data_IF_574232334006
#
_entry.id   IF_574232334006
#
_cell.length_a   1.000
_cell.length_b   1.000
_cell.length_c   1.000
_cell.angle_alpha   90.00
_cell.angle_beta   90.00
_cell.angle_gamma   90.00
#
_symmetry.space_group_name_H-M   'P 1'
#
loop_
_entity.id
_entity.type
_entity.pdbx_description
1 polymer ?
#
# COMPACT_ATOMS: atom_id res chain seq x y z
N UNK A 1 -6.25 -1.74 -13.86
CA UNK A 1 -6.44 -2.86 -12.69
C UNK A 1 -7.23 -3.98 -13.78
N UNK A 2 -7.07 -5.19 -13.54
CA UNK A 2 -8.26 -6.08 -14.02
C UNK A 2 -8.42 -7.25 -12.92
N UNK A 3 -10.55 -7.29 -12.84
CA UNK A 3 -10.35 -8.29 -11.71
C UNK A 3 -11.40 -9.10 -12.40
N UNK A 4 -11.06 -10.70 -11.78
CA UNK A 4 -12.21 -11.67 -12.11
C UNK A 4 -12.74 -12.31 -11.65
N UNK A 5 -13.61 -10.40 -10.51
CA UNK A 5 -13.93 -11.28 -9.74
C UNK A 5 -14.90 -10.29 -9.09
N UNK A 6 -16.31 -10.09 -8.22
CA UNK A 6 -16.59 -8.96 -7.34
C UNK A 6 -16.00 -9.06 -6.41
N UNK A 7 -15.23 -9.82 -5.67
CA UNK A 7 -14.27 -9.32 -4.24
C UNK A 7 -13.58 -7.65 -4.58
N UNK A 8 -13.42 -7.80 -5.78
CA UNK A 8 -12.56 -6.30 -6.39
C UNK A 8 -13.80 -4.80 -6.58
N UNK A 9 -13.50 -4.02 -5.98
CA UNK A 9 -14.28 -3.07 -6.36
C UNK A 9 -13.50 -1.90 -6.90
N UNK A 10 -13.33 -1.69 -8.52
CA UNK A 10 -12.75 -1.09 -9.45
C UNK A 10 -12.91 0.56 -9.06
N UNK A 11 -13.29 0.85 -8.38
CA UNK A 11 -13.97 2.09 -7.57
C UNK A 11 -11.89 3.05 -7.28
N UNK A 12 -11.18 1.39 -6.44
CA UNK A 12 -10.36 1.68 -5.80
C UNK A 12 -8.85 2.34 -7.01
N UNK A 13 -9.32 2.39 -7.99
CA UNK A 13 -8.08 2.02 -8.87
C UNK A 13 -8.42 2.85 -10.05
N UNK A 14 -7.23 3.85 -10.69
CA UNK A 14 -7.43 4.77 -11.51
C UNK A 14 -8.33 4.76 -12.82
N UNK A 15 -8.29 3.06 -13.16
CA UNK A 15 -9.52 2.75 -14.34
C UNK A 15 -8.94 1.33 -14.13
N UNK A 16 -10.43 0.54 -14.54
CA UNK A 16 -10.25 -0.63 -14.69
C UNK A 16 -11.66 -1.44 -15.16
N UNK A 17 -11.53 -2.56 -15.15
CA UNK A 17 -12.61 -3.98 -15.18
C UNK A 17 -12.69 -4.72 -14.00
N UNK A 18 -13.76 -4.91 -13.74
CA UNK A 18 -14.03 -6.04 -12.47
C UNK A 18 -15.23 -7.10 -13.04
N UNK A 19 -15.29 -8.13 -12.96
CA UNK A 19 -16.08 -8.40 -13.23
C UNK A 19 -17.15 -9.41 -12.18
N UNK A 20 -18.34 -9.98 -12.37
CA UNK A 20 -18.67 -10.54 -11.29
C UNK A 20 -18.80 -12.34 -10.88
N UNK A 21 -18.54 -13.04 -9.92
CA UNK A 21 -18.52 -13.88 -10.09
C UNK A 21 -19.63 -15.16 -10.07
N UNK A 22 -20.89 -14.07 -9.60
CA UNK A 22 -22.41 -14.39 -8.98
C UNK A 22 -23.04 -14.72 -10.15
N UNK A 23 -22.94 -13.90 -11.15
CA UNK A 23 -23.71 -12.99 -12.70
C UNK A 23 -23.01 -13.29 -13.32
N UNK A 24 -23.63 -14.11 -14.14
CA UNK A 24 -23.21 -13.90 -16.03
C UNK A 24 -23.31 -12.71 -16.65
N UNK A 25 -22.35 -12.20 -17.82
CA UNK A 25 -22.47 -11.16 -18.34
C UNK A 25 -22.21 -9.66 -17.42
N UNK A 26 -22.50 -9.86 -16.37
CA UNK A 26 -22.37 -8.82 -15.58
C UNK A 26 -20.56 -8.35 -15.06
N UNK A 27 -20.08 -7.19 -15.38
CA UNK A 27 -19.13 -6.54 -15.15
C UNK A 27 -18.89 -4.99 -15.12
N UNK A 28 -18.48 -4.40 -13.94
CA UNK A 28 -17.82 -3.48 -13.64
C UNK A 28 -16.85 -2.32 -14.38
N UNK A 29 -17.43 -1.12 -15.05
CA UNK A 29 -16.07 -0.85 -16.13
C UNK A 29 -16.14 0.63 -15.46
N UNK A 30 -14.71 1.08 -15.03
CA UNK A 30 -14.15 2.44 -14.86
C UNK A 30 -13.41 2.86 -15.66
N UNK A 31 -13.68 3.73 -16.32
CA UNK A 31 -13.07 4.89 -16.99
C UNK A 31 -12.24 5.84 -16.04
N UNK A 32 -10.60 6.22 -16.52
CA UNK A 32 -9.60 6.96 -15.60
C UNK A 32 -10.19 8.35 -15.16
N UNK A 33 -11.05 8.83 -15.98
CA UNK A 33 -11.47 10.29 -15.75
C UNK A 33 -12.70 10.35 -14.73
N UNK A 34 -12.89 8.93 -13.95
CA UNK A 34 -14.27 8.76 -13.80
C UNK A 34 -14.19 7.89 -12.23
N UNK A 35 -14.66 8.74 -10.74
CA UNK A 35 -14.63 8.56 -9.80
C UNK A 35 -14.87 6.86 -9.62
N UNK A 36 -16.87 6.81 -10.24
CA UNK A 36 -17.16 5.74 -10.23
C UNK A 36 -17.51 4.47 -11.52
N UNK A 37 -17.43 3.99 -10.97
CA UNK A 37 -17.55 2.71 -12.37
C UNK A 37 -19.34 2.61 -12.58
N UNK A 38 -19.11 1.72 -13.99
CA UNK A 38 -20.29 2.21 -14.41
C UNK A 38 -20.60 0.21 -14.31
N UNK A 39 -22.07 -0.39 -14.20
CA UNK A 39 -22.27 -1.16 -13.91
C UNK A 39 -23.03 -1.82 -15.72
N UNK A 40 -22.46 -3.04 -16.09
CA UNK A 40 -22.58 -3.29 -17.53
C UNK A 40 -23.17 -4.78 -17.22
N UNK A 41 -24.19 -5.23 -18.78
CA UNK A 41 -24.77 -6.73 -18.41
C UNK A 41 -24.51 -7.29 -19.47
N UNK A 42 -23.48 -6.74 -20.43
CA UNK A 42 -23.48 -7.33 -22.01
C UNK A 42 -22.46 -8.16 -21.97
N UNK A 43 -21.69 -8.36 -21.15
CA UNK A 43 -20.45 -9.18 -20.90
C UNK A 43 -20.37 -10.34 -21.41
N UNK A 44 -19.25 -11.34 -21.74
CA UNK A 44 -19.68 -12.92 -21.99
C UNK A 44 -19.74 -13.67 -20.78
N UNK A 45 -20.88 -14.89 -21.20
CA UNK A 45 -20.61 -15.78 -20.31
C UNK A 45 -20.16 -16.45 -20.26
N UNK A 46 -18.82 -17.10 -21.12
CA UNK A 46 -17.81 -17.45 -20.34
C UNK A 46 -16.83 -16.60 -20.24
N UNK A 47 -16.00 -15.98 -19.52
CA UNK A 47 -15.22 -14.72 -19.08
C UNK A 47 -13.54 -15.15 -19.66
N UNK A 48 -12.96 -16.30 -20.01
CA UNK A 48 -11.79 -16.87 -20.12
C UNK A 48 -11.20 -16.21 -21.26
N UNK A 49 -11.44 -16.66 -22.18
CA UNK A 49 -10.99 -15.84 -23.55
C UNK A 49 -10.39 -14.52 -23.76
N UNK A 50 -11.89 -13.55 -22.81
CA UNK A 50 -11.81 -11.93 -22.69
C UNK A 50 -10.75 -11.47 -21.59
N UNK A 51 -10.80 -12.61 -20.63
CA UNK A 51 -9.48 -12.00 -19.76
C UNK A 51 -8.10 -12.30 -19.82
N UNK A 52 -8.25 -13.11 -20.90
CA UNK A 52 -6.70 -14.03 -21.11
C UNK A 52 -6.32 -12.98 -22.09
N UNK A 53 -7.22 -12.40 -22.99
CA UNK A 53 -7.23 -11.32 -24.38
C UNK A 53 -6.28 -10.59 -23.55
N UNK A 54 -7.15 -9.73 -22.52
CA UNK A 54 -6.29 -8.78 -21.96
C UNK A 54 -5.92 -8.69 -21.31
N UNK A 55 -5.51 -10.19 -20.59
CA UNK A 55 -3.44 -10.04 -19.81
C UNK A 55 -2.73 -10.03 -20.71
N UNK A 56 -3.10 -10.78 -21.97
CA UNK A 56 -1.80 -11.09 -23.29
C UNK A 56 -2.06 -9.14 -24.07
N UNK A 57 -2.40 -8.44 -23.69
CA UNK A 57 -2.34 -7.16 -24.14
C UNK A 57 -3.12 -6.97 -25.56
N UNK A 58 -3.88 -8.19 -25.74
CA UNK A 58 -4.76 -8.21 -27.42
C UNK A 58 -6.17 -7.16 -27.18
N UNK A 59 -6.45 -7.01 -26.13
CA UNK A 59 -8.27 -6.31 -26.23
C UNK A 59 -8.16 -5.72 -24.50
N UNK A 60 -7.53 -4.33 -24.13
CA UNK A 60 -7.29 -3.20 -23.59
C UNK A 60 -8.22 -2.53 -23.72
N UNK A 61 -8.84 -1.82 -22.68
CA UNK A 61 -9.97 -1.26 -22.63
C UNK A 61 -9.32 0.15 -22.71
N UNK A 62 -8.57 0.52 -21.51
CA UNK A 62 -7.49 1.27 -21.62
C UNK A 62 -6.36 1.29 -20.85
N UNK A 63 -4.94 1.65 -22.22
CA UNK A 63 -4.05 1.48 -21.92
C UNK A 63 -3.56 0.23 -22.35
N UNK A 64 -1.98 -0.15 -22.36
CA UNK A 64 -1.51 -1.71 -23.00
C UNK A 64 -0.93 -2.04 -22.07
N UNK A 65 -1.59 -2.24 -20.73
CA UNK A 65 -0.67 -3.20 -20.01
C UNK A 65 -1.86 -3.33 -18.28
N UNK A 66 -2.19 -4.44 -17.89
CA UNK A 66 -2.46 -4.75 -16.97
C UNK A 66 -1.91 -4.96 -15.31
N UNK A 67 -1.69 -3.82 -15.03
CA UNK A 67 -0.74 -3.98 -13.38
C UNK A 67 -0.75 -4.80 -12.77
N UNK A 68 -2.75 -5.12 -11.83
CA UNK A 68 -2.80 -5.93 -11.06
C UNK A 68 -3.99 -6.90 -11.65
N UNK A 69 -4.05 -7.78 -11.53
CA UNK A 69 -5.01 -8.92 -11.64
C UNK A 69 -5.54 -9.72 -10.27
N UNK A 70 -6.40 -9.79 -9.65
CA UNK A 70 -7.37 -10.12 -8.72
C UNK A 70 -8.40 -10.97 -8.88
N UNK A 71 -8.37 -12.22 -7.78
CA UNK A 71 -9.21 -13.13 -8.18
C UNK A 71 -9.36 -13.78 -7.15
N UNK A 72 -10.55 -14.41 -6.93
CA UNK A 72 -11.24 -15.07 -5.91
C UNK A 72 -12.29 -16.07 -6.22
N UNK A 73 -12.59 -16.53 -5.48
CA UNK A 73 -13.99 -17.74 -5.22
C UNK A 73 -13.07 -19.42 -5.60
N UNK A 74 -13.12 -20.47 -6.46
CA UNK A 74 -12.58 -21.49 -6.10
C UNK A 74 -11.20 -22.16 -6.84
N UNK A 75 -10.25 -22.08 -5.76
CA UNK A 75 -8.63 -22.31 -5.78
C UNK A 75 -8.35 -23.78 -5.76
N UNK A 76 -7.29 -23.95 -6.04
CA UNK A 76 -6.18 -24.81 -6.05
C UNK A 76 -4.92 -25.14 -6.35
N UNK A 77 -4.12 -25.60 -5.96
CA UNK A 77 -2.53 -24.77 -6.59
C UNK A 77 -2.66 -24.74 -7.85
N UNK A 78 -3.24 -25.54 -9.20
CA UNK A 78 -3.12 -25.54 -9.91
C UNK A 78 -4.01 -25.28 -11.16
N UNK A 79 -5.04 -24.60 -10.46
CA UNK A 79 -6.21 -24.09 -10.92
C UNK A 79 -7.46 -22.88 -10.54
N UNK A 80 -8.05 -21.91 -10.95
CA UNK A 80 -9.07 -21.42 -10.12
C UNK A 80 -10.21 -21.19 -11.24
N UNK A 81 -11.24 -21.12 -10.43
CA UNK A 81 -12.62 -21.33 -11.09
C UNK A 81 -13.24 -20.05 -11.21
N UNK A 82 -13.50 -18.73 -12.44
CA UNK A 82 -13.65 -18.06 -12.34
C UNK A 82 -15.47 -17.52 -11.96
N UNK A 83 -16.38 -18.58 -11.96
CA UNK A 83 -17.46 -18.47 -11.65
C UNK A 83 -18.11 -19.53 -10.17
N UNK A 84 -18.34 -18.88 -9.44
CA UNK A 84 -19.09 -19.05 -7.90
C UNK A 84 -21.15 -19.71 -8.17
N UNK A 85 -20.87 -20.56 -7.48
CA UNK A 85 -22.56 -21.11 -7.27
C UNK A 85 -22.93 -21.90 -8.58
N UNK A 86 -23.13 -21.48 -9.49
CA UNK A 86 -23.02 -22.14 -11.02
C UNK A 86 -22.27 -22.41 -11.68
N UNK A 87 -21.63 -23.74 -12.09
CA UNK A 87 -20.01 -23.69 -12.37
C UNK A 87 -19.99 -23.72 -14.17
N UNK A 88 -21.36 -24.60 -14.75
CA UNK A 88 -21.50 -25.04 -15.54
C UNK A 88 -21.61 -24.13 -16.91
N UNK A 89 -21.15 -22.83 -16.95
CA UNK A 89 -20.92 -22.02 -18.24
C UNK A 89 -20.03 -21.43 -18.37
N UNK A 90 -18.72 -21.89 -17.60
CA UNK A 90 -17.73 -20.56 -17.50
C UNK A 90 -16.60 -21.88 -17.35
N UNK A 91 -15.49 -21.24 -17.92
CA UNK A 91 -14.04 -22.30 -17.81
C UNK A 91 -13.17 -21.74 -16.45
N UNK A 92 -12.06 -21.79 -16.58
CA UNK A 92 -10.85 -22.20 -15.98
C UNK A 92 -9.77 -21.46 -16.00
N UNK A 93 -8.72 -20.56 -15.11
CA UNK A 93 -7.52 -20.46 -15.48
C UNK A 93 -6.89 -21.67 -14.93
N UNK A 94 -5.69 -22.27 -15.48
CA UNK A 94 -4.96 -23.49 -15.34
C UNK A 94 -3.52 -23.34 -15.39
N UNK A 95 -2.67 -24.00 -14.86
CA UNK A 95 -1.48 -24.35 -15.06
C UNK A 95 -1.44 -25.80 -15.04
N UNK A 96 -0.21 -26.52 -15.78
CA UNK A 96 -0.04 -28.11 -15.69
C UNK A 96 1.42 -28.45 -14.98
N UNK A 97 2.06 -29.36 -15.19
CA UNK A 97 2.70 -29.77 -13.87
C UNK A 97 4.18 -29.23 -14.48
N UNK A 98 4.41 -28.92 -15.49
CA UNK A 98 5.50 -27.72 -16.18
C UNK A 98 5.92 -26.37 -15.80
N UNK A 99 4.28 -25.80 -14.84
CA UNK A 99 4.11 -24.44 -15.02
C UNK A 99 3.71 -23.52 -16.32
N UNK A 100 2.95 -24.40 -17.30
CA UNK A 100 2.54 -23.59 -18.46
C UNK A 100 1.58 -23.05 -17.75
N UNK A 101 0.80 -21.87 -18.31
CA UNK A 101 -0.38 -21.61 -18.17
C UNK A 101 -1.03 -21.17 -18.87
N UNK A 102 -2.29 -21.31 -18.87
CA UNK A 102 -3.70 -21.16 -19.84
C UNK A 102 -4.80 -21.17 -19.35
N UNK A 103 -5.82 -20.63 -20.02
CA UNK A 103 -7.00 -20.15 -19.58
C UNK A 103 -7.63 -21.59 -20.63
N UNK A 104 -8.34 -22.21 -20.22
CA UNK A 104 -8.94 -23.67 -20.15
C UNK A 104 -10.67 -23.11 -20.46
N UNK A 105 -11.40 -22.65 -21.54
CA UNK A 105 -12.40 -21.85 -21.47
C UNK A 105 -13.66 -23.39 -21.80
N UNK A 106 -14.95 -23.03 -21.46
CA UNK A 106 -15.79 -23.87 -21.15
C UNK A 106 -16.12 -24.29 -22.08
N UNK A 107 -15.81 -23.77 -23.56
CA UNK A 107 -16.31 -24.18 -25.02
C UNK A 107 -15.26 -23.63 -25.73
N UNK A 108 -14.30 -24.50 -26.29
CA UNK A 108 -13.35 -23.73 -27.18
C UNK A 108 -11.96 -24.15 -27.03
N UNK A 109 -11.28 -24.22 -27.64
CA UNK A 109 -9.50 -24.47 -27.73
C UNK A 109 -9.06 -23.31 -26.12
N UNK A 110 -7.96 -24.17 -25.46
CA UNK A 110 -7.24 -23.38 -24.44
C UNK A 110 -6.64 -22.49 -25.02
N UNK A 111 -6.37 -21.11 -23.98
CA UNK A 111 -5.62 -19.81 -24.47
C UNK A 111 -4.36 -19.87 -23.56
N UNK A 112 -3.15 -19.81 -24.01
CA UNK A 112 -1.94 -19.99 -23.69
C UNK A 112 -2.23 -18.29 -23.11
N UNK A 113 -1.71 -17.87 -21.34
CA UNK A 113 -1.49 -16.67 -20.76
C UNK A 113 -0.10 -16.67 -20.93
N UNK A 114 0.39 -15.26 -21.81
CA UNK A 114 1.35 -14.99 -22.36
C UNK A 114 1.36 -13.60 -21.94
N UNK A 115 1.73 -12.95 -20.89
CA UNK A 115 1.80 -10.98 -20.43
C UNK A 115 2.90 -11.06 -20.16
N UNK A 116 3.25 -9.81 -21.38
CA UNK A 116 4.34 -9.14 -21.68
C UNK A 116 4.60 -7.88 -20.62
N UNK A 117 3.78 -7.79 -19.50
CA UNK A 117 3.90 -7.15 -18.70
C UNK A 117 3.94 -7.41 -16.79
N UNK A 118 4.72 -6.57 -16.04
CA UNK A 118 5.00 -6.74 -14.78
C UNK A 118 3.85 -6.25 -14.26
N UNK A 119 3.33 -7.35 -13.34
CA UNK A 119 1.49 -7.64 -12.39
C UNK A 119 2.27 -8.12 -10.99
N UNK A 120 0.94 -7.55 -10.24
CA UNK A 120 0.31 -8.04 -8.99
C UNK A 120 -0.53 -8.96 -9.35
N UNK A 121 -0.46 -10.55 -9.19
CA UNK A 121 -1.16 -11.20 -9.18
C UNK A 121 -1.67 -11.58 -7.54
N UNK A 122 -3.00 -11.09 -7.53
CA UNK A 122 -4.33 -11.10 -5.93
C UNK A 122 -5.08 -12.08 -6.16
N UNK A 123 -4.33 -13.21 -5.14
CA UNK A 123 -4.83 -14.63 -5.63
C UNK A 123 -5.16 -14.67 -4.06
N UNK A 124 -5.32 -13.90 -2.85
CA UNK A 124 -5.92 -14.12 -1.83
C UNK A 124 -7.43 -14.50 -1.57
N UNK A 125 -8.51 -14.10 -2.69
CA UNK A 125 -9.62 -14.57 -2.87
C UNK A 125 -9.65 -16.11 -3.02
N UNK A 126 -8.82 -17.20 -2.96
CA UNK A 126 -9.07 -18.12 -3.53
C UNK A 126 -8.65 -19.11 -2.40
N UNK A 127 -9.00 -20.37 -2.30
CA UNK A 127 -8.32 -21.75 -1.33
C UNK A 127 -7.26 -22.13 -2.12
N UNK A 128 -5.91 -22.66 -1.61
CA UNK A 128 -5.01 -23.29 -1.49
C UNK A 128 -4.20 -22.77 -2.73
N UNK A 129 -4.60 -21.55 -3.57
CA UNK A 129 -4.06 -21.10 -4.74
C UNK A 129 -2.78 -20.85 -4.48
N UNK A 130 -1.97 -20.09 -3.35
CA UNK A 130 -0.49 -19.87 -2.72
C UNK A 130 0.00 -21.17 -2.62
N UNK A 131 -0.57 -22.62 -2.02
CA UNK A 131 0.58 -23.63 -1.95
C UNK A 131 1.48 -23.79 -3.11
N UNK A 132 2.75 -24.33 -3.01
CA UNK A 132 3.75 -24.36 -3.67
C UNK A 132 3.96 -26.30 -3.24
N UNK A 133 3.45 -26.63 -3.93
CA UNK A 133 3.75 -28.69 -4.36
C UNK A 133 4.67 -28.95 -5.14
N UNK A 134 4.58 -28.38 -6.06
CA UNK A 134 6.00 -28.70 -7.28
C UNK A 134 5.82 -27.10 -8.45
N UNK A 135 6.58 -27.43 -9.10
CA UNK A 135 6.83 -26.54 -10.18
C UNK A 135 5.75 -25.78 -11.33
N UNK A 136 4.82 -26.75 -10.59
CA UNK A 136 3.09 -26.56 -11.56
C UNK A 136 2.36 -25.70 -10.83
N UNK A 137 2.57 -25.54 -9.99
CA UNK A 137 1.93 -24.64 -9.05
C UNK A 137 1.45 -22.86 -9.54
N UNK A 138 0.41 -22.52 -9.67
CA UNK A 138 -0.41 -21.41 -9.91
C UNK A 138 0.79 -20.40 -9.62
N UNK A 139 1.48 -20.06 -8.41
CA UNK A 139 2.11 -19.03 -8.08
C UNK A 139 3.68 -19.18 -8.75
N UNK A 140 4.35 -19.97 -9.28
CA UNK A 140 5.87 -19.81 -9.52
C UNK A 140 4.93 -20.29 -11.41
N UNK A 141 4.34 -20.82 -11.76
CA UNK A 141 3.89 -20.46 -13.38
C UNK A 141 3.43 -19.05 -13.25
N UNK A 142 2.85 -18.24 -12.82
CA UNK A 142 2.78 -16.60 -12.88
C UNK A 142 3.90 -15.79 -12.34
N UNK A 143 4.63 -16.41 -11.90
CA UNK A 143 5.91 -15.56 -11.83
C UNK A 143 6.74 -15.68 -13.12
N UNK A 144 6.73 -16.68 -13.24
CA UNK A 144 7.54 -17.60 -14.53
C UNK A 144 7.36 -17.00 -16.00
N UNK A 145 5.87 -18.08 -16.23
CA UNK A 145 5.41 -17.40 -17.58
C UNK A 145 4.18 -16.32 -17.65
N UNK A 146 3.76 -16.02 -16.69
CA UNK A 146 2.72 -15.24 -16.76
C UNK A 146 3.21 -13.70 -16.44
N UNK A 147 4.38 -13.45 -16.07
CA UNK A 147 4.92 -11.77 -15.78
C UNK A 147 4.50 -11.51 -14.86
N UNK A 148 4.08 -11.85 -13.42
CA UNK A 148 4.19 -11.56 -11.85
C UNK A 148 5.00 -11.34 -12.07
N UNK A 149 5.48 -9.77 -10.69
CA UNK A 149 6.09 -9.83 -10.13
C UNK A 149 6.15 -10.00 -8.73
N UNK A 150 4.52 -9.87 -8.52
CA UNK A 150 3.92 -10.30 -6.80
C UNK A 150 3.10 -11.09 -7.08
N UNK A 151 2.86 -12.25 -6.12
CA UNK A 151 2.12 -13.31 -6.23
C UNK A 151 1.58 -13.41 -4.74
N UNK A 152 -0.01 -13.06 -4.61
CA UNK A 152 0.07 -13.33 -2.99
C UNK A 152 -1.22 -14.30 -3.29
N UNK A 153 -1.31 -15.38 -2.07
CA UNK A 153 -2.62 -16.84 -2.09
C UNK A 153 -2.38 -17.57 -0.80
N UNK A 154 -3.66 -17.83 -0.35
CA UNK A 154 -3.86 -18.29 0.40
C UNK A 154 -3.15 -19.80 0.67
N UNK A 155 -2.40 -20.41 1.63
CA UNK A 155 -1.28 -21.84 1.19
C UNK A 155 -2.78 -22.64 2.28
N UNK A 156 -3.94 -22.22 2.71
CA UNK A 156 -4.61 -23.19 3.18
C UNK A 156 -6.33 -22.77 2.87
N UNK A 157 -7.23 -23.79 2.93
CA UNK A 157 -8.63 -23.36 2.65
C UNK A 157 -8.71 -22.07 2.99
N UNK A 158 -9.88 -21.41 1.96
CA UNK A 158 -9.89 -19.92 2.71
C UNK A 158 -11.41 -19.95 3.37
N UNK A 159 -12.15 -19.21 4.03
CA UNK A 159 -13.41 -18.89 4.44
C UNK A 159 -14.30 -17.69 4.22
N UNK A 160 -15.47 -17.52 5.06
CA UNK A 160 -16.02 -16.04 5.18
C UNK A 160 -15.27 -15.49 6.01
N UNK A 161 -14.50 -16.00 6.61
CA UNK A 161 -13.15 -15.29 7.96
C UNK A 161 -11.85 -14.97 7.16
N UNK A 162 -11.78 -15.08 6.06
CA UNK A 162 -10.27 -15.18 5.51
C UNK A 162 -9.75 -13.75 5.89
N UNK A 163 -8.73 -13.31 6.52
CA UNK A 163 -8.28 -12.35 7.23
C UNK A 163 -7.60 -11.34 5.88
N UNK A 164 -6.40 -11.94 5.72
CA UNK A 164 -5.50 -11.34 4.60
C UNK A 164 -5.77 -10.77 3.15
N UNK A 165 -6.85 -11.46 2.78
CA UNK A 165 -7.55 -10.86 1.67
C UNK A 165 -8.17 -9.51 2.03
N UNK A 166 -8.96 -9.30 2.96
CA UNK A 166 -9.47 -8.21 3.46
C UNK A 166 -8.32 -6.89 3.81
N UNK A 167 -7.33 -7.55 4.59
CA UNK A 167 -6.42 -6.73 5.11
C UNK A 167 -5.33 -6.10 4.21
N UNK A 168 -4.89 -7.24 3.52
CA UNK A 168 -3.95 -6.25 2.04
C UNK A 168 -4.29 -5.22 1.17
N UNK A 169 -5.94 -5.38 0.87
CA UNK A 169 -6.64 -4.41 0.22
C UNK A 169 -6.40 -3.32 1.30
N UNK A 170 -6.99 -3.26 2.37
CA UNK A 170 -7.36 -2.31 3.29
C UNK A 170 -6.18 -1.41 3.06
N UNK A 171 -4.98 -1.95 3.64
CA UNK A 171 -3.89 -1.28 3.29
C UNK A 171 -3.60 -0.79 1.84
N UNK A 172 -3.36 -1.18 0.96
CA UNK A 172 -3.04 -0.74 -0.44
C UNK A 172 -4.55 -0.28 -1.08
N UNK A 173 -5.49 -0.27 -1.05
CA UNK A 173 -6.20 0.87 -1.76
C UNK A 173 -7.79 1.47 -0.94
N UNK A 174 -7.76 0.99 -0.07
CA UNK A 174 -8.66 1.82 0.92
C UNK A 174 -8.62 2.68 2.22
N UNK A 175 -7.75 2.21 2.84
CA UNK A 175 -7.44 2.92 4.08
C UNK A 175 -6.11 4.30 3.52
N UNK A 176 -5.29 2.97 2.67
CA UNK A 176 -4.26 3.52 2.87
C UNK A 176 -3.42 3.62 1.38
N UNK A 177 -2.38 3.69 0.58
CA UNK A 177 -1.44 3.78 -0.60
C UNK A 177 -0.52 3.00 0.12
N UNK A 178 -0.12 1.95 0.68
CA UNK A 178 1.32 1.50 1.13
C UNK A 178 1.46 0.34 -0.41
N UNK A 179 2.80 0.34 -0.26
CA UNK A 179 2.95 -0.44 -1.56
C UNK A 179 2.71 -2.20 -1.25
N UNK A 180 2.62 -2.63 -2.09
CA UNK A 180 1.89 -4.37 -1.86
C UNK A 180 2.69 -5.08 -1.34
N UNK A 181 3.87 -5.59 -0.87
CA UNK A 181 4.20 -6.18 -0.05
C UNK A 181 4.61 -5.57 1.41
N UNK A 182 3.93 -4.01 1.81
CA UNK A 182 3.78 -3.35 2.74
C UNK A 182 2.90 -3.73 3.01
N UNK A 183 1.35 -3.49 2.26
CA UNK A 183 0.10 -3.92 2.72
C UNK A 183 0.13 -5.09 3.40
N UNK A 184 0.49 -6.41 2.87
CA UNK A 184 0.68 -7.64 2.73
C UNK A 184 1.08 -7.48 4.35
N UNK A 185 2.41 -7.31 4.58
CA UNK A 185 3.00 -7.54 5.85
C UNK A 185 2.42 -6.48 7.57
N UNK A 186 1.58 -5.50 6.90
CA UNK A 186 0.92 -4.70 8.07
C UNK A 186 -0.05 -5.06 8.07
N UNK A 187 -0.83 -5.95 7.16
CA UNK A 187 -1.88 -6.77 7.56
C UNK A 187 -1.67 -8.18 8.36
N UNK A 188 -0.65 -8.79 8.23
CA UNK A 188 -0.28 -9.38 9.28
C UNK A 188 0.42 -8.96 10.81
N UNK A 189 0.73 -7.72 10.53
CA UNK A 189 0.87 -7.23 12.44
C UNK A 189 -0.26 -7.13 12.70
N UNK A 190 -1.22 -6.54 12.07
CA UNK A 190 -2.65 -6.31 12.54
C UNK A 190 -3.54 -7.48 13.23
N UNK A 191 -3.28 -8.58 11.84
CA UNK A 191 -3.83 -9.80 12.38
C UNK A 191 -3.63 -10.49 14.02
N UNK A 192 -1.56 -9.99 14.03
CA UNK A 192 -1.26 -10.59 15.08
C UNK A 192 -1.97 -9.85 16.31
N UNK A 193 -1.75 -8.35 16.21
CA UNK A 193 -2.37 -7.74 17.17
C UNK A 193 -4.44 -8.05 17.04
N UNK A 194 -4.77 -8.19 16.65
CA UNK A 194 -6.57 -8.49 16.68
C UNK A 194 -6.43 -9.68 17.36
N UNK A 195 -6.10 -10.71 16.86
CA UNK A 195 -5.72 -12.25 17.44
C UNK A 195 -5.52 -12.21 19.24
N UNK A 196 -4.33 -11.26 19.76
CA UNK A 196 -4.16 -11.17 21.04
C UNK A 196 -5.45 -10.08 21.70
N UNK A 197 -6.02 -9.67 20.82
CA UNK A 197 -6.80 -8.64 21.23
C UNK A 197 -8.67 -9.28 21.20
N UNK A 198 -8.47 -10.64 20.50
CA UNK A 198 -10.12 -11.02 20.16
C UNK A 198 -11.09 -10.03 19.73
N UNK A 199 -10.52 -9.08 18.62
CA UNK A 199 -11.22 -8.22 18.05
C UNK A 199 -12.52 -8.48 17.33
N UNK A 200 -13.02 -8.14 16.64
CA UNK A 200 -14.05 -8.69 15.75
C UNK A 200 -13.78 -8.78 14.52
N UNK A 201 -14.14 -9.79 13.59
CA UNK A 201 -14.58 -10.43 12.63
C UNK A 201 -12.83 -10.99 12.38
N UNK A 202 -12.03 -12.28 13.49
CA UNK A 202 -10.93 -12.65 12.98
C UNK A 202 -11.74 -13.88 12.67
N UNK A 203 -11.08 -14.35 11.91
CA UNK A 203 -10.61 -15.95 11.54
C UNK A 203 -9.72 -16.69 12.38
N UNK A 204 -10.14 -17.84 13.05
CA UNK A 204 -9.18 -18.58 14.02
C UNK A 204 -8.01 -18.81 13.96
N UNK A 205 -7.18 -19.73 14.32
CA UNK A 205 -5.65 -19.89 14.21
C UNK A 205 -5.56 -20.80 12.65
N UNK A 206 -6.29 -20.74 12.00
CA UNK A 206 -6.46 -21.17 10.72
C UNK A 206 -5.58 -20.38 9.51
N UNK A 207 -5.78 -18.86 9.78
CA UNK A 207 -5.22 -17.58 9.30
C UNK A 207 -3.70 -17.48 9.60
N UNK A 208 -3.28 -17.33 10.42
CA UNK A 208 -2.22 -17.92 11.11
C UNK A 208 -1.45 -18.57 10.28
N UNK A 209 -0.23 -17.83 9.49
CA UNK A 209 0.53 -18.32 8.50
C UNK A 209 -0.57 -19.07 7.26
N UNK A 210 -1.48 -18.51 7.26
CA UNK A 210 -2.38 -19.20 6.36
C UNK A 210 -2.11 -18.20 4.82
N UNK A 211 -1.75 -17.51 4.46
CA UNK A 211 -1.01 -16.80 3.13
C UNK A 211 0.21 -16.61 3.09
N UNK A 212 0.57 -16.46 1.73
CA UNK A 212 1.91 -16.30 1.37
C UNK A 212 1.73 -15.19 0.47
N UNK A 213 3.04 -14.59 0.24
CA UNK A 213 3.84 -13.47 -0.76
C UNK A 213 4.88 -13.89 -1.36
N UNK A 214 4.70 -13.85 -2.54
CA UNK A 214 6.16 -14.49 -3.67
C UNK A 214 6.50 -13.50 -4.45
N UNK A 215 7.59 -13.19 -4.71
CA UNK A 215 7.87 -12.03 -5.10
C UNK A 215 9.50 -11.05 -4.39
N UNK A 216 9.81 -9.95 -5.09
CA UNK A 216 10.87 -9.26 -4.33
C UNK A 216 10.30 -8.23 -3.48
N UNK A 217 9.90 -8.56 -2.02
CA UNK A 217 9.33 -7.52 -0.74
C UNK A 217 10.02 -5.97 -1.32
N UNK A 218 11.35 -5.94 -2.02
CA UNK A 218 11.83 -4.62 -1.93
C UNK A 218 11.20 -3.46 -3.59
N UNK A 219 10.39 -4.10 -3.71
CA UNK A 219 9.36 -3.62 -5.18
C UNK A 219 8.59 -2.57 -4.45
N UNK A 220 8.52 -1.57 -4.89
CA UNK A 220 7.64 -0.53 -4.12
C UNK A 220 6.38 -0.43 -5.56
N UNK A 221 5.55 -1.71 -5.60
CA UNK A 221 4.60 -1.78 -6.16
C UNK A 221 3.08 -0.91 -5.39
N UNK A 222 2.70 0.63 -5.75
CA UNK A 222 1.66 1.00 -4.66
C UNK A 222 0.54 1.76 -6.04
N UNK A 223 -0.89 2.09 -5.70
CA UNK A 223 -1.64 2.76 -6.27
C UNK A 223 -0.63 4.07 -6.17
N UNK A 224 -0.86 4.41 -7.42
CA UNK A 224 -0.11 5.97 -8.11
C UNK A 224 -1.61 7.50 -7.11
N UNK A 225 -0.29 8.22 -6.43
CA UNK A 225 -0.80 9.23 -5.74
C UNK A 225 -1.88 10.02 -6.35
N UNK A 226 -2.03 9.95 -7.65
CA UNK A 226 -2.42 10.98 -8.81
C UNK A 226 -3.58 9.51 -9.81
N UNK A 227 -4.69 10.00 -10.03
CA UNK A 227 -5.97 9.38 -10.15
C UNK A 227 -7.01 10.01 -9.71
N UNK A 228 -8.07 9.47 -10.96
CA UNK A 228 -9.44 9.63 -9.63
C UNK A 228 -9.83 8.14 -9.48
N UNK A 229 -10.31 8.33 -7.92
CA UNK A 229 -10.90 7.12 -7.07
C UNK A 229 -11.34 7.69 -6.18
N UNK A 230 -12.64 6.68 -5.32
CA UNK A 230 -12.92 6.94 -4.32
C UNK A 230 -11.76 7.34 -3.41
N UNK A 231 -12.90 8.18 -2.57
CA UNK A 231 -11.83 9.16 -1.41
C UNK A 231 -11.27 7.52 -0.33
N UNK A 232 -9.91 7.77 -0.08
CA UNK A 232 -9.58 6.92 1.10
C UNK A 232 -10.40 7.16 2.25
N UNK A 233 -10.39 6.23 3.06
CA UNK A 233 -11.70 5.77 4.87
C UNK A 233 -11.10 7.22 6.08
N UNK A 234 -9.81 7.38 5.89
CA UNK A 234 -9.28 8.33 6.40
C UNK A 234 -7.72 8.80 6.10
N UNK A 235 -7.56 9.98 6.75
CA UNK A 235 -5.58 10.47 6.06
C UNK A 235 -5.49 10.15 7.57
N UNK A 236 -3.84 10.44 7.51
CA UNK A 236 -2.70 9.92 8.21
C UNK A 236 -2.05 11.27 8.69
N UNK A 237 -1.46 11.58 9.80
CA UNK A 237 -0.76 12.38 10.06
C UNK A 237 0.20 11.78 11.45
N UNK A 238 1.47 11.96 11.31
CA UNK A 238 2.73 11.95 12.30
C UNK A 238 3.41 12.85 12.83
N UNK A 239 2.87 13.64 13.74
CA UNK A 239 3.71 15.19 13.97
C UNK A 239 4.55 14.63 15.01
N UNK A 240 6.23 15.10 14.99
CA UNK A 240 7.13 14.50 15.55
C UNK A 240 7.67 16.13 15.79
N UNK A 241 7.70 16.43 17.13
CA UNK A 241 8.28 17.44 17.86
C UNK A 241 9.41 17.18 18.51
N UNK A 242 10.45 17.61 18.44
CA UNK A 242 11.80 17.14 18.55
C UNK A 242 12.25 17.80 20.23
N UNK A 243 13.08 16.60 20.75
CA UNK A 243 13.02 17.17 22.63
C UNK A 243 14.34 17.11 22.65
N UNK A 244 15.11 17.18 23.84
CA UNK A 244 16.23 16.92 24.24
C UNK A 244 17.06 15.50 24.84
N UNK A 245 15.84 14.59 25.51
CA UNK A 245 16.07 13.58 25.06
C UNK A 245 14.90 12.44 24.56
N UNK A 246 14.28 12.94 24.37
CA UNK A 246 12.83 12.19 23.87
C UNK A 246 12.42 12.83 22.76
N UNK A 247 12.08 12.59 21.77
CA UNK A 247 11.01 13.42 20.80
C UNK A 247 9.52 13.21 21.10
N UNK A 248 8.30 13.97 21.35
CA UNK A 248 6.93 13.58 21.05
C UNK A 248 6.67 13.66 20.03
N UNK A 249 5.99 12.68 19.82
CA UNK A 249 5.25 12.02 18.57
C UNK A 249 4.34 11.39 18.51
N UNK A 250 3.08 12.09 17.54
CA UNK A 250 1.60 12.07 17.37
C UNK A 250 1.53 11.36 16.19
N UNK A 251 1.04 9.94 16.75
CA UNK A 251 0.57 9.46 15.08
C UNK A 251 -1.43 9.78 15.37
N UNK A 252 -1.49 10.21 14.29
CA UNK A 252 -3.40 11.10 14.20
C UNK A 252 -4.05 10.68 13.15
N UNK A 253 -5.19 10.45 12.96
CA UNK A 253 -6.13 9.69 11.98
C UNK A 253 -7.21 10.36 12.03
N UNK A 254 -7.99 11.16 10.78
CA UNK A 254 -8.92 11.95 10.31
C UNK A 254 -10.03 11.37 9.44
N UNK A 255 -11.24 11.09 9.57
CA UNK A 255 -11.93 10.37 8.90
C UNK A 255 -12.42 11.30 7.92
N UNK A 256 -12.30 10.74 6.93
CA UNK A 256 -12.13 11.52 5.45
C UNK A 256 -14.06 11.06 4.79
N UNK A 257 -14.73 9.96 5.39
CA UNK A 257 -15.83 9.53 5.24
C UNK A 257 -16.47 8.29 6.40
N UNK A 258 -17.47 8.21 6.91
CA UNK A 258 -18.39 7.22 7.45
C UNK A 258 -17.62 5.91 7.51
N UNK A 259 -17.10 5.60 8.43
CA UNK A 259 -17.14 4.32 7.95
C UNK A 259 -16.17 3.61 9.68
N UNK A 260 -15.65 1.99 9.89
CA UNK A 260 -15.86 1.26 10.86
C UNK A 260 -13.99 0.93 10.80
N UNK A 261 -12.88 1.91 11.15
CA UNK A 261 -11.74 1.14 10.97
C UNK A 261 -11.17 0.47 12.05
N UNK A 262 -11.28 -0.85 11.93
CA UNK A 262 -10.86 -2.10 12.72
C UNK A 262 -12.07 -3.04 12.61
N UNK A 263 -13.23 -2.81 11.67
CA UNK A 263 -14.13 -4.25 11.29
C UNK A 263 -13.54 -5.24 10.44
N UNK A 264 -12.82 -6.63 10.99
CA UNK A 264 -11.27 -7.30 10.79
C UNK A 264 -12.13 -8.09 9.48
N UNK A 265 -13.10 -8.15 8.98
CA UNK A 265 -14.12 -9.41 8.39
C UNK A 265 -13.21 -9.21 7.18
N UNK A 266 -13.67 -10.42 6.44
CA UNK A 266 -12.63 -10.45 4.97
C UNK A 266 -12.97 -9.39 3.79
N UNK A 267 -14.32 -8.76 4.08
CA UNK A 267 -14.41 -7.78 2.98
C UNK A 267 -14.21 -6.22 4.20
N UNK A 268 -14.02 -6.17 5.13
CA UNK A 268 -13.99 -5.04 6.18
C UNK A 268 -12.29 -4.05 5.52
N UNK A 269 -12.15 -3.06 6.97
CA UNK A 269 -11.26 -2.53 7.42
C UNK A 269 -10.69 -3.07 8.45
N UNK A 270 -9.08 -2.42 8.92
CA UNK A 270 -8.19 -2.67 9.51
C UNK A 270 -8.41 -1.52 10.99
N UNK A 271 -7.40 -1.91 12.09
CA UNK A 271 -7.01 -0.77 12.71
C UNK A 271 -5.84 -0.04 12.09
N UNK A 272 -6.06 1.75 12.21
CA UNK A 272 -5.18 2.33 11.49
C UNK A 272 -3.64 2.26 11.91
N UNK A 273 -2.84 1.47 10.84
CA UNK A 273 -1.39 1.55 11.10
C UNK A 273 -0.87 2.42 10.33
N UNK A 274 0.69 3.12 11.14
CA UNK A 274 1.47 3.75 10.87
C UNK A 274 3.15 3.05 10.75
N UNK A 275 3.95 3.06 9.79
CA UNK A 275 5.26 2.77 9.85
C UNK A 275 5.68 4.13 9.68
N UNK A 276 7.08 4.11 10.57
CA UNK A 276 7.86 5.36 10.88
C UNK A 276 8.96 5.45 9.80
N UNK A 277 8.90 6.70 9.55
CA UNK A 277 10.48 7.16 8.79
C UNK A 277 11.78 7.10 9.15
N UNK A 278 11.97 6.37 10.50
CA UNK A 278 12.88 6.45 11.56
C UNK A 278 12.64 5.43 12.52
N UNK A 279 13.38 4.93 13.75
CA UNK A 279 13.35 3.61 14.55
C UNK A 279 13.18 4.80 15.66
N UNK A 280 12.44 3.75 16.99
CA UNK A 280 12.38 4.53 18.30
C UNK A 280 13.18 3.44 19.17
N UNK A 281 13.57 4.04 20.27
CA UNK A 281 13.78 2.50 21.35
C UNK A 281 12.84 2.65 22.11
N UNK A 282 12.04 0.89 21.70
CA UNK A 282 10.93 0.55 22.35
C UNK A 282 11.06 1.04 23.94
N UNK A 283 11.94 0.72 24.43
CA UNK A 283 12.36 1.05 25.82
C UNK A 283 12.37 2.14 26.82
N UNK A 284 12.06 3.16 25.59
CA UNK A 284 11.99 4.66 25.99
C UNK A 284 10.75 5.34 25.47
N UNK A 285 9.63 4.35 25.54
CA UNK A 285 8.24 4.46 24.82
C UNK A 285 7.31 4.77 25.88
N UNK A 286 6.76 6.46 26.35
CA UNK A 286 5.95 6.76 27.03
C UNK A 286 4.86 7.12 26.46
N UNK A 287 3.47 6.56 26.79
CA UNK A 287 2.01 7.19 26.09
C UNK A 287 1.65 8.90 27.04
N UNK A 288 1.62 10.00 26.52
CA UNK A 288 1.25 10.67 27.61
C UNK A 288 0.03 11.45 27.18
N UNK A 289 -0.42 10.92 26.05
CA UNK A 289 -2.08 11.13 25.55
C UNK A 289 -2.46 10.37 24.45
N UNK A 290 -3.96 10.32 24.83
CA UNK A 290 -4.84 9.29 23.86
C UNK A 290 -6.15 9.31 24.01
N UNK A 291 -7.10 8.94 22.65
CA UNK A 291 -7.97 8.65 22.49
C UNK A 291 -8.12 7.41 21.97
N UNK A 292 -7.62 6.73 21.90
CA UNK A 292 -7.69 5.39 21.36
C UNK A 292 -8.39 4.75 22.39
N UNK A 293 -8.53 3.36 21.93
CA UNK A 293 -9.30 1.96 23.33
C UNK A 293 -7.75 1.70 23.48
N UNK A 294 -6.95 1.35 22.16
CA UNK A 294 -5.73 0.75 22.75
C UNK A 294 -5.04 1.11 21.65
N UNK A 295 -3.35 1.33 21.72
CA UNK A 295 -2.71 1.51 21.08
C UNK A 295 -1.36 0.47 21.22
N UNK A 296 -0.96 0.27 19.78
CA UNK A 296 0.69 -1.05 19.99
C UNK A 296 2.13 -0.19 19.59
N UNK A 297 2.36 0.50 19.88
CA UNK A 297 3.75 1.19 19.51
C UNK A 297 5.21 0.24 19.50
N UNK A 298 5.92 -0.01 18.43
CA UNK A 298 7.13 -0.52 18.16
C UNK A 298 8.18 0.31 17.68
N UNK A 299 9.17 -0.54 17.77
CA UNK A 299 10.94 0.18 17.13
C UNK A 299 9.99 0.99 16.05
N UNK A 300 9.04 0.53 15.23
CA UNK A 300 9.24 0.86 13.71
C UNK A 300 7.63 1.21 13.14
N UNK A 301 6.36 1.04 14.12
CA UNK A 301 5.55 1.52 13.53
C UNK A 301 4.54 2.11 14.77
N UNK A 302 3.51 2.51 14.58
CA UNK A 302 2.48 2.72 15.52
C UNK A 302 1.23 2.18 14.61
N UNK A 303 0.19 1.50 15.77
CA UNK A 303 -0.99 0.74 15.75
C UNK A 303 -2.23 1.35 16.79
N UNK A 304 -3.48 1.92 16.11
CA UNK A 304 -4.94 2.49 17.00
C UNK A 304 -5.90 1.55 16.34
N UNK A 305 -6.13 1.06 17.47
CA UNK A 305 -7.88 0.44 18.09
C UNK A 305 -8.68 1.33 18.38
N UNK A 306 -9.46 1.71 17.78
CA UNK A 306 -10.21 3.21 17.87
C UNK A 306 -12.19 2.49 17.54
N UNK A 307 -12.26 1.55 17.29
CA UNK A 307 -13.67 0.82 16.62
C UNK A 307 -13.79 -0.60 16.77
N UNK A 308 -14.75 -0.57 17.86
CA UNK A 308 -15.42 -1.88 18.26
C UNK A 308 -16.71 -2.50 17.46
N UNK A 309 -17.05 -3.84 17.64
CA UNK A 309 -18.20 -4.21 16.96
C UNK A 309 -19.62 -4.14 18.16
N UNK A 310 -20.43 -3.37 17.57
CA UNK A 310 -21.46 -2.96 18.46
C UNK A 310 -21.29 -1.06 18.48
N UNK A 311 -20.07 -0.83 17.97
CA UNK A 311 -20.38 0.97 17.84
C UNK A 311 -20.87 1.33 16.72
N UNK A 312 -21.38 2.49 16.72
CA UNK A 312 -21.68 3.08 15.44
C UNK A 312 -20.87 3.63 14.25
N UNK A 313 -21.01 3.77 13.55
CA UNK A 313 -19.48 3.98 12.38
C UNK A 313 -19.23 5.34 12.71
N UNK A 314 -17.99 5.43 12.54
CA UNK A 314 -17.28 6.81 12.85
C UNK A 314 -17.48 8.06 11.82
N UNK A 315 -18.03 9.10 11.92
CA UNK A 315 -18.30 10.32 11.36
C UNK A 315 -17.36 10.78 10.52
N UNK A 316 -17.44 11.12 9.15
CA UNK A 316 -16.38 12.44 8.65
C UNK A 316 -15.84 13.28 9.30
N UNK A 317 -14.87 13.22 9.56
CA UNK A 317 -14.09 14.75 10.50
C UNK A 317 -13.73 14.00 12.19
N UNK A 318 -13.98 12.77 11.93
CA UNK A 318 -13.44 12.35 13.00
C UNK A 318 -12.35 11.97 13.55
N UNK A 319 -11.55 12.69 14.61
CA UNK A 319 -10.35 12.50 14.99
C UNK A 319 -10.11 11.47 16.08
N UNK A 320 -8.64 10.25 15.83
CA UNK A 320 -8.19 9.55 16.53
C UNK A 320 -6.73 9.82 16.45
N UNK A 321 -5.82 9.65 17.82
CA UNK A 321 -5.09 10.33 18.09
C UNK A 321 -3.78 9.16 19.39
N UNK A 322 -3.22 9.06 19.33
CA UNK A 322 -2.04 8.62 20.17
C UNK A 322 -1.24 9.58 20.36
N UNK A 323 -0.33 10.12 21.19
CA UNK A 323 0.77 10.84 21.60
C UNK A 323 1.56 9.84 22.80
N UNK A 324 3.10 10.25 22.55
CA UNK A 324 3.73 9.69 22.99
C UNK A 324 5.08 10.13 22.99
N UNK A 325 6.13 9.74 23.82
CA UNK A 325 7.49 10.23 23.61
C UNK A 325 8.47 9.18 23.59
N UNK A 326 9.26 9.41 22.59
CA UNK A 326 10.49 8.30 22.50
C UNK A 326 11.41 9.05 21.94
N UNK A 327 12.91 8.17 21.96
CA UNK A 327 13.95 8.51 21.87
C UNK A 327 14.26 7.90 20.38
N UNK A 328 14.43 8.50 19.56
CA UNK A 328 14.17 8.06 18.21
C UNK A 328 15.88 7.60 18.10
N UNK A 329 16.21 6.87 17.19
CA UNK A 329 17.51 5.83 17.02
C UNK A 329 17.35 6.12 15.38
N UNK A 330 18.93 6.37 15.13
CA UNK A 330 19.43 7.09 13.66
C UNK A 330 19.42 5.98 12.36
N UNK A 331 18.31 4.85 12.55
CA UNK A 331 17.68 4.32 11.26
C UNK A 331 16.95 5.28 10.65
N UNK A 332 16.96 5.94 8.96
CA UNK A 332 16.15 6.80 8.53
C UNK A 332 15.59 5.41 7.84
N UNK A 333 14.46 5.17 7.36
CA UNK A 333 13.62 4.44 6.31
C UNK A 333 13.11 5.36 5.01
N UNK A 334 13.76 5.22 4.24
CA UNK A 334 13.77 6.02 2.69
C UNK A 334 12.43 5.71 2.39
N UNK A 335 11.93 4.20 2.32
CA UNK A 335 10.45 3.69 1.59
C UNK A 335 9.26 4.47 2.39
N UNK A 336 9.36 4.55 3.65
CA UNK A 336 8.27 5.21 4.03
C UNK A 336 7.85 6.71 4.03
N UNK A 337 8.39 7.57 3.67
CA UNK A 337 8.49 9.01 3.67
C UNK A 337 7.56 9.06 2.46
N UNK A 338 7.17 8.41 1.61
CA UNK A 338 6.05 8.69 0.80
C UNK A 338 4.44 8.50 0.64
N UNK A 339 4.72 7.91 1.81
CA UNK A 339 3.43 7.14 2.49
C UNK A 339 2.42 8.61 3.06
N UNK A 340 2.74 9.41 3.42
CA UNK A 340 2.43 10.60 4.12
C UNK A 340 1.78 11.36 3.27
N UNK A 341 0.24 11.92 3.22
CA UNK A 341 -0.18 12.96 2.34
C UNK A 341 0.08 14.20 3.44
N UNK A 342 0.64 15.41 3.14
CA UNK A 342 0.59 16.60 3.59
C UNK A 342 1.90 16.81 3.91
N UNK A 343 3.22 16.52 3.48
CA UNK A 343 4.85 16.88 4.17
C UNK A 343 5.82 16.96 3.29
N UNK A 344 6.69 17.94 3.73
CA UNK A 344 8.03 18.10 2.54
C UNK A 344 8.82 16.80 3.20
N UNK A 345 9.81 16.18 2.89
CA UNK A 345 11.11 15.60 3.24
C UNK A 345 12.02 15.86 3.09
N UNK A 346 12.95 15.68 3.81
CA UNK A 346 14.33 15.83 3.69
C UNK A 346 15.09 14.02 3.55
N UNK A 347 15.84 14.34 2.10
CA UNK A 347 16.02 13.24 1.96
C UNK A 347 17.95 13.07 2.11
N UNK A 348 18.29 11.95 2.15
CA UNK A 348 19.83 12.26 2.48
C UNK A 348 20.92 12.57 1.30
N UNK A 349 21.40 13.89 1.91
CA UNK A 349 22.57 14.88 0.55
C UNK A 349 23.47 13.83 0.05
N UNK A 350 23.84 14.00 -1.13
CA UNK A 350 24.71 13.30 -2.12
C UNK A 350 25.84 14.44 -2.72
N UNK A 351 27.26 14.18 -2.77
CA UNK A 351 27.65 13.02 -1.58
C UNK A 351 27.63 13.63 0.17
N UNK A 352 27.78 11.99 0.78
CA UNK A 352 28.07 12.79 1.94
C UNK A 352 28.42 11.43 2.58
N UNK A 353 30.09 12.21 2.88
CA UNK A 353 30.53 12.99 3.08
C UNK A 353 31.12 13.98 1.55
N UNK A 354 30.98 15.13 1.37
CA UNK A 354 31.63 15.71 0.57
C UNK A 354 32.67 16.94 0.39
N UNK A 355 33.44 16.99 -0.73
CA UNK A 355 34.54 17.83 -0.60
C UNK A 355 34.52 18.93 -1.15
N UNK A 356 33.57 19.57 -2.00
CA UNK A 356 33.53 20.55 -2.27
C UNK A 356 32.10 20.73 -2.42
N UNK A 357 30.69 20.06 -2.66
CA UNK A 357 29.73 20.43 -3.11
C UNK A 357 28.98 19.48 -2.59
N UNK A 358 27.67 19.26 -2.25
CA UNK A 358 27.03 18.33 -1.72
C UNK A 358 25.37 18.76 -2.41
N UNK A 359 24.41 18.04 -3.03
CA UNK A 359 23.06 18.01 -3.33
C UNK A 359 22.37 17.38 -2.24
N UNK A 360 21.42 18.57 -2.03
CA UNK A 360 20.53 18.48 -0.63
C UNK A 360 19.35 18.33 -1.53
N UNK A 361 18.72 16.51 -1.47
CA UNK A 361 17.80 17.10 -2.05
C UNK A 361 16.10 16.52 -0.93
N UNK A 362 15.15 17.01 -1.74
CA UNK A 362 14.43 16.97 -0.29
C UNK A 362 12.78 16.47 -1.43
N UNK A 363 11.61 15.95 -0.77
CA UNK A 363 10.45 16.02 -1.97
C UNK A 363 9.51 16.66 -0.95
N UNK A 364 8.41 17.12 -1.93
CA UNK A 364 7.64 18.17 -1.66
C UNK A 364 6.49 17.71 -2.15
N UNK A 365 5.00 17.15 -1.25
CA UNK A 365 3.76 16.76 -1.61
C UNK A 365 2.66 17.87 -2.28
N UNK A 366 3.18 18.83 -2.18
CA UNK A 366 2.34 19.85 -3.20
C UNK A 366 3.14 21.25 -3.27
N UNK A 367 2.94 21.76 -4.26
CA UNK A 367 3.34 23.03 -4.35
C UNK A 367 3.43 23.97 -3.28
N UNK A 368 4.78 24.30 -2.76
CA UNK A 368 4.34 25.06 -1.72
C UNK A 368 5.49 26.35 -1.09
N UNK A 369 5.67 26.91 -0.54
CA UNK A 369 6.61 28.14 0.11
C UNK A 369 7.59 27.48 0.91
N UNK A 370 8.60 26.92 0.81
CA UNK A 370 9.74 26.75 1.19
C UNK A 370 11.06 27.80 1.58
N UNK A 371 11.43 27.22 2.87
CA UNK A 371 12.90 28.20 3.49
C UNK A 371 14.36 26.53 3.38
N UNK A 372 15.19 26.77 3.05
CA UNK A 372 16.18 26.17 3.34
C UNK A 372 17.53 26.77 3.71
N UNK A 373 17.92 26.49 4.77
CA UNK A 373 19.20 26.65 5.56
C UNK A 373 20.21 26.17 6.11
N UNK A 374 21.17 26.44 6.45
CA UNK A 374 22.01 25.51 6.61
C UNK A 374 23.00 25.95 7.87
N UNK A 375 23.29 25.39 8.91
CA UNK A 375 24.09 26.05 9.83
C UNK A 375 24.98 24.98 10.74
N UNK A 376 25.72 25.78 10.84
CA UNK A 376 26.83 24.98 11.66
C UNK A 376 26.69 24.08 12.91
N UNK A 377 27.67 23.43 13.63
CA UNK A 377 27.60 22.25 14.77
C UNK A 377 27.31 23.89 16.07
N UNK A 378 27.26 24.87 16.09
CA UNK A 378 26.60 25.43 16.97
C UNK A 378 25.26 26.16 17.15
N UNK A 379 24.92 25.41 15.95
CA UNK A 379 23.48 26.43 15.47
C UNK A 379 23.50 27.51 15.23
N UNK A 380 24.51 27.82 14.70
CA UNK A 380 24.85 29.16 13.96
C UNK A 380 24.19 29.13 12.39
N UNK A 381 23.62 30.19 11.96
CA UNK A 381 23.02 30.44 10.28
C UNK A 381 24.14 30.52 9.60
N UNK A 382 24.51 29.64 8.34
CA UNK A 382 26.29 29.48 7.84
C UNK A 382 25.46 30.16 6.30
N UNK A 383 24.11 29.72 5.81
CA UNK A 383 23.84 30.12 4.44
C UNK A 383 22.58 30.33 4.04
N UNK A 384 21.27 30.85 3.63
CA UNK A 384 20.08 30.34 3.23
C UNK A 384 20.32 29.97 1.96
N UNK A 385 19.94 29.23 1.59
CA UNK A 385 19.84 28.56 0.56
C UNK A 385 18.25 28.65 -0.48
N UNK A 386 17.53 28.71 -0.10
CA UNK A 386 16.24 29.21 -0.32
C UNK A 386 15.39 30.06 0.76
N UNK A 387 14.67 31.25 0.05
CA UNK A 387 14.17 31.60 1.41
C UNK A 387 12.71 32.06 0.50
N UNK A 388 11.80 31.72 1.12
CA UNK A 388 10.52 32.46 0.97
C UNK A 388 10.36 31.69 -0.76
N UNK A 389 10.70 30.82 -1.27
CA UNK A 389 10.36 30.11 -2.65
C UNK A 389 9.35 29.67 -3.12
N UNK A 390 8.45 29.81 -3.53
CA UNK A 390 7.33 28.46 -4.29
C UNK A 390 8.14 27.66 -4.90
N UNK A 391 8.31 26.15 -4.15
CA UNK A 391 8.17 25.10 -5.30
C UNK A 391 7.09 24.22 -5.31
N UNK A 392 6.78 23.94 -6.80
CA UNK A 392 6.04 22.82 -7.10
C UNK A 392 6.58 21.21 -6.18
N UNK A 393 5.18 20.71 -6.46
CA UNK A 393 5.18 19.64 -5.86
C UNK A 393 6.16 18.40 -6.64
N UNK A 394 6.65 17.51 -5.91
CA UNK A 394 7.51 16.06 -6.47
C UNK A 394 8.94 16.55 -6.04
N UNK A 395 9.91 16.17 -6.89
CA UNK A 395 11.44 16.45 -6.33
C UNK A 395 12.13 17.35 -6.26
N UNK A 396 12.82 17.90 -5.42
CA UNK A 396 13.59 19.03 -5.71
C UNK A 396 14.74 18.54 -5.01
N UNK A 397 15.90 19.71 -5.70
CA UNK A 397 17.53 19.48 -5.45
C UNK A 397 18.32 20.80 -5.62
N UNK A 398 19.51 21.01 -4.27
CA UNK A 398 19.87 22.30 -4.58
C UNK A 398 20.97 21.62 -3.89
N UNK A 399 22.15 22.27 -4.91
CA UNK A 399 23.20 22.58 -4.70
C UNK A 399 23.82 23.42 -3.12
N UNK A 400 24.95 22.45 -2.31
CA UNK A 400 25.85 23.21 -1.32
C UNK A 400 27.09 23.06 -1.96
N UNK A 401 27.57 24.75 -1.66
CA UNK A 401 29.10 24.64 -2.11
C UNK A 401 29.84 24.12 -1.16
N UNK A 402 29.67 24.39 -0.22
CA UNK A 402 30.34 24.16 1.37
C UNK A 402 30.76 25.93 1.88
N UNK A 403 30.55 26.53 1.16
CA UNK A 403 30.47 27.83 1.46
C UNK A 403 29.44 28.52 2.29
N UNK A 404 30.07 29.67 3.20
CA UNK A 404 29.17 30.72 3.73
C UNK A 404 28.51 32.01 3.03
N UNK A 405 27.59 32.57 3.63
CA UNK A 405 27.25 34.05 2.74
C UNK A 405 27.61 34.79 2.19
N UNK A 406 29.40 34.94 2.81
CA UNK A 406 29.97 35.99 2.14
C UNK A 406 31.20 35.26 0.81
N UNK A 407 30.43 33.45 0.95
CA UNK A 407 31.45 32.80 -0.38
C UNK A 407 32.89 32.40 0.50
N UNK A 408 32.92 32.37 1.65
CA UNK A 408 33.89 31.69 2.26
C UNK A 408 34.15 30.34 2.42
N UNK A 409 34.66 29.29 1.94
CA UNK A 409 35.31 27.99 2.38
C UNK A 409 34.72 28.04 3.67
N UNK A 410 34.09 26.83 4.08
CA UNK A 410 33.92 26.67 5.51
C UNK A 410 34.77 25.48 5.74
N UNK A 411 35.23 25.50 7.18
CA UNK A 411 36.09 23.98 7.92
C UNK A 411 35.14 23.28 7.87
N UNK A 412 36.16 21.97 7.72
CA UNK A 412 35.67 20.61 7.45
C UNK A 412 35.51 20.99 8.75
N UNK A 413 33.88 19.76 8.76
CA UNK A 413 33.10 19.40 10.13
C UNK A 413 31.75 18.93 9.69
N UNK A 414 30.61 18.72 10.84
CA UNK A 414 29.29 18.33 10.23
C UNK A 414 28.73 19.89 10.48
N UNK A 415 27.75 19.77 9.81
CA UNK A 415 26.57 20.92 8.95
C UNK A 415 25.54 20.48 8.78
N UNK A 416 24.50 21.37 9.65
CA UNK A 416 22.91 20.71 9.44
C UNK A 416 22.26 21.98 8.59
N UNK A 417 21.38 21.42 8.02
CA UNK A 417 19.79 21.81 6.98
C UNK A 417 19.13 21.63 7.48
N UNK A 418 18.07 22.80 7.24
CA UNK A 418 16.84 22.62 7.68
C UNK A 418 15.92 23.25 6.33
N UNK A 419 14.46 22.46 6.52
CA UNK A 419 14.06 22.57 5.50
C UNK A 419 12.51 22.77 5.90
N UNK A 420 11.85 24.61 6.35
CA UNK A 420 11.29 24.61 6.37
C UNK A 420 9.82 24.98 5.12
N UNK A 421 8.68 24.71 5.87
CA UNK A 421 7.19 24.96 4.61
C UNK A 421 6.29 25.45 5.48
N UNK A 422 5.80 26.23 4.34
CA UNK A 422 4.56 26.86 5.12
C UNK A 422 3.52 25.54 5.72
N UNK A 423 3.49 24.41 5.58
CA UNK A 423 2.80 23.44 6.58
C UNK A 423 3.46 22.78 7.92
N UNK A 424 4.55 23.24 7.51
CA UNK A 424 5.21 22.74 9.31
C UNK A 424 7.18 23.09 8.98
N UNK A 425 7.43 23.93 10.32
CA UNK A 425 8.99 24.28 10.44
C UNK A 425 9.55 22.78 11.08
N UNK A 426 10.10 22.50 9.94
CA UNK A 426 11.16 21.00 10.24
C UNK A 426 12.66 21.91 10.41
#
# INVERSE_FOLDING_TARGET
MLGGTSSCNVNYYPQGIGTNEATYGMYYLKHPDSVKAVTCTDGPQDRVAWLVNMLNGDSLIFGDSVDIFVTSGHGSPTSWMLHYGTPNLEGYFRSNGIGHLYGDQYSGPDIDIISPHAKIYFGLGNCDIGQINNTGCMAPAWIRNGGAYFYTGYVINEGASSYQHGSTKAYFCLQDHYSWPTAFMLGNCCFVFDLANSTPGIGSPPDLNGSALYGDPAIDARIPEEGVYDTLLYTKELIVHEGVERDTITFKITMNKLGKPGFTSKWGYRSPICLFPFRIDPDSIEIIDTNADTSVIMDNFVLMYIWHQGQADLPAGTERWVTFTAKVVGVVEKEIALSFPGRAVILENFPNPFSNHTTLRFFLNKSTKINLKVYDQSGRLVKTLINDCVMDAGYGEIEWDGCDVQGRELSSGVYFYRLASEAVTQ
#
